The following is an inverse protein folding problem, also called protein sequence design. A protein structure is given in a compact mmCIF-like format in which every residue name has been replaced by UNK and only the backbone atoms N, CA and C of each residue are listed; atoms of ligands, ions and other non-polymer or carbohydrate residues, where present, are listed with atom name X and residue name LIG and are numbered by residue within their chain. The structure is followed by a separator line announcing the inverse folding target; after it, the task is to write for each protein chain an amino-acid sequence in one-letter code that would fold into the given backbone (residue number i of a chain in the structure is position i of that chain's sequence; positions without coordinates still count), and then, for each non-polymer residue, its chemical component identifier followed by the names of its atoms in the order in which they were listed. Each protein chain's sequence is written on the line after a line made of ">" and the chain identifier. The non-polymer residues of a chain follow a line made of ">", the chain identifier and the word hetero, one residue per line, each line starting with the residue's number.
data_IF_096809952867
#
_entry.id   IF_096809952867
#
_cell.length_a   1.000
_cell.length_b   1.000
_cell.length_c   1.000
_cell.angle_alpha   90.00
_cell.angle_beta   90.00
_cell.angle_gamma   90.00
#
_symmetry.space_group_name_H-M   'P 1'
#
loop_
_entity.id
_entity.type
_entity.pdbx_description
1 polymer ?
#
# COMPACT_ATOMS: atom_id res chain seq x y z
N UNK A 1 -21.81 0.71 -2.22
CA UNK A 1 -20.36 0.50 -2.11
C UNK A 1 -19.61 0.61 -0.98
N UNK A 2 -19.43 0.37 0.40
CA UNK A 2 -19.04 0.49 1.52
C UNK A 2 -17.80 0.76 1.42
N UNK A 3 -17.08 2.18 1.69
CA UNK A 3 -15.90 2.05 1.40
C UNK A 3 -15.48 1.84 2.98
N UNK A 4 -14.81 0.95 2.74
CA UNK A 4 -14.19 -0.20 4.11
C UNK A 4 -13.06 1.28 4.49
N UNK A 5 -13.14 1.36 5.79
CA UNK A 5 -12.09 2.74 6.00
C UNK A 5 -10.72 2.20 6.49
N UNK A 6 -10.40 1.13 5.77
CA UNK A 6 -9.27 0.26 5.90
C UNK A 6 -8.72 0.06 4.43
N UNK A 7 -9.15 1.17 3.18
CA UNK A 7 -8.27 0.55 1.99
C UNK A 7 -7.00 1.47 1.85
N UNK A 8 -6.10 0.16 2.33
CA UNK A 8 -4.43 0.71 2.35
C UNK A 8 -3.74 1.61 1.47
N UNK A 9 -2.92 2.56 1.51
CA UNK A 9 -2.76 3.29 0.39
C UNK A 9 -1.65 2.95 -0.45
N UNK A 10 -1.06 1.80 -0.45
CA UNK A 10 -0.59 0.76 -1.50
C UNK A 10 -1.50 0.82 -2.43
N UNK A 11 -3.00 0.36 -1.83
CA UNK A 11 -3.87 0.79 -3.05
C UNK A 11 -4.34 1.55 -3.69
N UNK A 12 -4.34 2.40 -3.26
CA UNK A 12 -4.44 3.92 -3.93
C UNK A 12 -3.47 4.14 -5.19
N UNK A 13 -2.61 3.85 -4.67
CA UNK A 13 -0.75 3.94 -5.92
C UNK A 13 -1.08 2.80 -6.96
N UNK A 14 -1.26 1.48 -6.28
CA UNK A 14 -1.92 0.76 -7.22
C UNK A 14 -3.46 1.37 -8.50
N UNK A 15 -3.78 1.81 -7.89
CA UNK A 15 -4.83 2.53 -8.71
C UNK A 15 -4.09 3.90 -9.47
N UNK A 16 -3.12 3.85 -9.52
CA UNK A 16 -2.75 5.08 -10.20
C UNK A 16 -2.19 6.81 -9.75
N UNK A 17 -2.35 7.35 -8.23
CA UNK A 17 -2.13 7.67 -7.67
C UNK A 17 -0.81 7.93 -6.93
N UNK A 18 -0.22 8.88 -7.43
CA UNK A 18 1.06 9.53 -6.77
C UNK A 18 1.33 9.09 -5.05
N UNK A 19 1.49 8.92 -4.31
CA UNK A 19 2.18 8.40 -3.02
C UNK A 19 1.92 9.42 -2.41
N UNK A 20 2.16 11.29 -2.74
CA UNK A 20 1.44 11.82 -2.25
C UNK A 20 0.21 12.59 -2.56
N UNK A 21 -0.40 12.14 -3.50
CA UNK A 21 -1.39 11.90 -3.63
C UNK A 21 -2.55 11.33 -3.05
N UNK A 22 -2.22 10.02 -2.26
CA UNK A 22 -2.85 8.74 -1.65
C UNK A 22 -2.90 9.12 -0.33
N UNK A 23 -1.55 10.16 -0.03
CA UNK A 23 -1.44 10.75 1.37
C UNK A 23 -2.60 11.51 1.36
N UNK A 24 -2.53 12.50 0.50
CA UNK A 24 -3.69 13.51 0.94
C UNK A 24 -4.81 12.71 0.76
N UNK A 25 -5.24 12.01 0.47
CA UNK A 25 -6.50 11.49 0.53
C UNK A 25 -6.76 11.00 1.71
N UNK A 26 -5.92 9.90 2.34
CA UNK A 26 -6.25 10.08 3.25
C UNK A 26 -5.97 10.56 4.93
N UNK A 27 -5.51 11.43 4.75
CA UNK A 27 -5.86 12.67 5.86
C UNK A 27 -6.96 13.00 5.55
N UNK A 28 -8.21 13.20 4.87
CA UNK A 28 -9.36 13.25 4.82
C UNK A 28 -10.22 12.36 5.86
N UNK A 29 -9.75 11.32 6.21
CA UNK A 29 -9.95 10.13 7.21
C UNK A 29 -9.67 10.33 8.60
N UNK A 30 -10.47 10.80 9.77
CA UNK A 30 -9.96 11.20 11.01
C UNK A 30 -9.25 9.86 11.64
N UNK A 31 -10.13 8.65 11.11
CA UNK A 31 -8.80 7.38 11.44
C UNK A 31 -7.25 6.94 10.63
N UNK A 32 -7.01 7.68 9.97
CA UNK A 32 -5.60 7.80 9.54
C UNK A 32 -5.38 9.10 9.98
N UNK A 33 -5.84 10.39 10.71
CA UNK A 33 -5.08 10.87 11.35
C UNK A 33 -4.85 10.73 13.13
N UNK A 34 -5.30 9.83 13.13
CA UNK A 34 -5.32 8.97 14.84
C UNK A 34 -4.09 8.08 14.41
N UNK A 35 -4.03 7.09 13.09
CA UNK A 35 -2.77 6.20 13.34
C UNK A 35 -1.32 6.69 13.75
N UNK A 36 -1.21 5.48 14.13
CA UNK A 36 0.65 5.63 14.49
C UNK A 36 1.53 5.32 13.45
N UNK A 37 2.10 6.40 12.88
CA UNK A 37 2.86 6.66 11.42
C UNK A 37 3.85 5.62 10.89
N UNK A 38 4.41 5.02 12.30
CA UNK A 38 4.89 4.12 12.43
C UNK A 38 4.79 2.73 11.60
N UNK A 39 3.55 2.63 12.34
CA UNK A 39 2.40 1.01 12.20
C UNK A 39 1.57 1.47 10.55
N UNK A 40 1.66 2.03 10.23
CA UNK A 40 0.75 2.30 8.61
C UNK A 40 2.19 1.97 7.63
N UNK A 41 3.26 2.55 7.85
CA UNK A 41 4.90 2.46 7.30
C UNK A 41 4.96 0.95 6.84
N UNK A 42 5.21 0.52 8.26
CA UNK A 42 5.66 -0.74 8.61
C UNK A 42 4.76 -1.90 7.93
N UNK A 43 3.01 -1.81 8.11
CA UNK A 43 2.24 -2.44 7.94
C UNK A 43 2.08 -2.48 6.27
N UNK A 44 2.39 -1.58 5.60
CA UNK A 44 2.82 -1.30 4.00
C UNK A 44 3.96 -2.06 3.70
N UNK A 45 5.43 -1.94 4.62
CA UNK A 45 6.74 -2.62 4.44
C UNK A 45 6.47 -4.09 4.03
N UNK A 46 5.73 -4.52 5.49
CA UNK A 46 5.19 -6.28 5.65
C UNK A 46 4.35 -6.82 4.61
N UNK A 47 2.91 -5.65 4.22
CA UNK A 47 2.45 -6.20 2.77
C UNK A 47 3.09 -6.33 1.40
N UNK A 48 4.09 -5.31 1.45
CA UNK A 48 5.16 -5.06 0.02
C UNK A 48 5.83 -6.48 0.07
N UNK A 49 6.46 -6.98 1.12
CA UNK A 49 7.21 -7.92 0.72
C UNK A 49 6.92 -9.38 1.29
N UNK A 50 5.44 -9.43 1.45
CA UNK A 50 4.84 -10.56 1.07
C UNK A 50 3.95 -10.36 -0.15
N UNK A 51 3.50 -9.51 -0.76
CA UNK A 51 3.51 -9.58 -2.38
C UNK A 51 4.34 -10.19 -3.13
N UNK A 52 5.58 -9.65 -2.98
CA UNK A 52 6.99 -9.89 -3.58
C UNK A 52 7.10 -11.11 -3.25
N UNK A 53 7.13 -12.24 -2.13
CA UNK A 53 7.32 -13.29 -2.16
C UNK A 53 6.19 -14.25 -3.18
N UNK A 54 5.20 -13.88 -2.89
CA UNK A 54 3.38 -14.22 -3.72
C UNK A 54 3.84 -14.10 -5.37
N UNK A 55 4.27 -13.20 -5.76
CA UNK A 55 4.95 -12.92 -7.03
C UNK A 55 6.19 -14.23 -7.17
N UNK A 56 6.92 -14.47 -6.70
CA UNK A 56 8.41 -15.22 -6.84
C UNK A 56 7.48 -16.68 -6.89
N UNK A 57 7.12 -16.72 -6.02
CA UNK A 57 6.66 -18.36 -5.40
C UNK A 57 5.09 -19.11 -5.66
N UNK A 58 4.53 -18.32 -5.51
CA UNK A 58 3.26 -18.06 -5.43
C UNK A 58 2.21 -18.76 -6.80
N UNK A 59 0.80 -19.21 -7.34
CA UNK A 59 0.56 -19.51 -8.14
C UNK A 59 0.64 -18.43 -9.44
N UNK A 60 0.78 -19.12 -10.62
CA UNK A 60 1.37 -18.53 -11.95
C UNK A 60 0.34 -17.59 -11.61
N UNK A 61 -1.18 -17.16 -12.11
CA UNK A 61 -2.22 -16.95 -12.09
C UNK A 61 -2.14 -15.65 -11.08
N UNK A 62 -1.81 -15.50 -10.55
CA UNK A 62 -1.73 -14.33 -9.66
C UNK A 62 -0.08 -13.58 -9.33
N UNK A 63 0.90 -13.86 -10.51
CA UNK A 63 2.22 -13.33 -10.02
C UNK A 63 2.09 -11.83 -10.05
N UNK A 64 1.60 -11.89 -11.48
CA UNK A 64 2.03 -10.66 -12.30
C UNK A 64 1.36 -9.29 -11.23
N UNK A 65 0.33 -9.28 -11.64
CA UNK A 65 -0.87 -8.69 -10.03
C UNK A 65 0.03 -8.67 -8.62
N UNK A 66 0.56 -9.21 -8.11
CA UNK A 66 1.35 -9.26 -7.11
C UNK A 66 2.67 -8.59 -6.96
N UNK A 67 3.23 -8.56 -8.16
CA UNK A 67 4.39 -7.94 -8.66
C UNK A 67 4.02 -6.33 -8.38
N UNK A 68 2.98 -6.35 -9.36
CA UNK A 68 2.48 -4.86 -9.48
C UNK A 68 1.97 -4.23 -7.88
N UNK A 69 1.38 -5.22 -7.16
CA UNK A 69 1.27 -4.60 -6.01
C UNK A 69 2.23 -4.16 -5.21
N UNK A 70 2.95 -5.39 -4.84
CA UNK A 70 4.29 -4.57 -4.41
C UNK A 70 5.30 -3.89 -4.76
N UNK A 71 4.78 -3.79 -5.86
CA UNK A 71 5.92 -2.35 -6.52
C UNK A 71 4.83 -0.95 -5.75
N UNK A 72 3.71 -0.99 -6.15
CA UNK A 72 3.54 0.39 -5.11
C UNK A 72 3.22 0.72 -3.83
N UNK A 73 3.14 -0.49 -2.51
CA UNK A 73 3.59 -0.81 -1.60
C UNK A 73 5.12 -0.38 -1.03
N UNK A 74 5.81 -0.52 -2.10
CA UNK A 74 7.47 -0.08 -1.67
C UNK A 74 7.44 1.32 -2.57
N UNK A 75 6.87 1.86 -3.40
CA UNK A 75 6.72 3.16 -3.65
C UNK A 75 6.02 3.97 -2.87
N UNK A 76 5.18 3.65 -1.57
CA UNK A 76 4.90 4.24 -0.52
C UNK A 76 5.67 3.88 0.65
N UNK A 77 6.56 3.05 1.36
CA UNK A 77 7.66 3.01 1.68
C UNK A 77 8.69 4.15 1.36
N UNK A 78 9.21 4.13 0.27
CA UNK A 78 10.03 4.63 0.11
C UNK A 78 9.88 6.09 -0.06
N UNK A 79 8.29 6.93 -0.44
CA UNK A 79 8.22 8.14 -0.13
C UNK A 79 8.26 8.33 1.32
N UNK A 80 7.85 7.70 2.58
CA UNK A 80 7.90 8.13 3.73
C UNK A 80 8.82 7.80 4.50
N UNK A 81 10.45 7.06 3.80
CA UNK A 81 11.10 6.94 4.18
C UNK A 81 12.33 7.83 3.95
N UNK A 82 12.49 8.00 2.84
CA UNK A 82 13.41 8.71 2.08
C UNK A 82 13.91 8.09 0.61
#
# INVERSE_FOLDING_TARGET
>A
MRTNPGEPLPRLILAGHTPAQAERLAEQVPAWRAAPEAAVTGLAAVGSLFREFVARDGPERVRASRAHAAVAGRAWVEYRTG
#
